data_IF_582616164474
#
_entry.id   IF_582616164474
#
_cell.length_a   1.000
_cell.length_b   1.000
_cell.length_c   1.000
_cell.angle_alpha   90.00
_cell.angle_beta   90.00
_cell.angle_gamma   90.00
#
_symmetry.space_group_name_H-M   'P 1'
#
loop_
_entity.id
_entity.type
_entity.pdbx_description
1 polymer ?
#
# COMPACT_ATOMS: atom_id res chain seq x y z
N UNK A 1 -3.96 -22.42 -9.20
CA UNK A 1 -4.09 -21.15 -9.18
C UNK A 1 -2.73 -20.70 -8.61
N UNK A 2 -1.98 -19.44 -8.77
CA UNK A 2 -0.34 -18.96 -8.10
C UNK A 2 -0.78 -18.58 -7.10
N UNK A 3 0.31 -19.07 -6.37
CA UNK A 3 -0.04 -18.15 -4.93
C UNK A 3 1.62 -17.21 -4.85
N UNK A 4 0.72 -16.07 -4.84
CA UNK A 4 2.24 -14.58 -4.46
C UNK A 4 2.92 -15.01 -3.44
N UNK A 5 4.18 -15.06 -4.18
CA UNK A 5 5.11 -15.40 -3.27
C UNK A 5 5.67 -13.94 -3.46
N UNK A 6 5.98 -12.98 -2.02
CA UNK A 6 6.38 -11.81 -1.49
C UNK A 6 7.62 -11.97 -1.82
N UNK A 7 8.73 -11.04 -2.28
CA UNK A 7 10.23 -10.44 -1.50
C UNK A 7 10.28 -10.71 -0.21
N UNK A 8 11.43 -10.89 -0.03
CA UNK A 8 11.46 -11.52 1.04
C UNK A 8 11.59 -9.90 2.21
N UNK A 9 12.19 -9.15 1.84
CA UNK A 9 12.02 -7.27 2.35
C UNK A 9 11.02 -7.01 2.47
N UNK A 10 10.12 -7.06 1.56
CA UNK A 10 8.85 -6.75 1.09
C UNK A 10 7.58 -7.38 2.36
N UNK A 11 8.00 -8.71 2.40
CA UNK A 11 7.25 -9.61 3.55
C UNK A 11 7.71 -9.55 4.76
N UNK A 12 8.70 -8.64 5.12
CA UNK A 12 9.45 -8.51 6.35
C UNK A 12 8.86 -7.30 6.97
N UNK A 13 9.10 -6.16 5.77
CA UNK A 13 8.31 -4.69 6.16
C UNK A 13 6.95 -4.73 6.40
N UNK A 14 6.21 -5.77 5.53
CA UNK A 14 4.60 -6.06 6.17
C UNK A 14 4.24 -6.68 7.08
N UNK A 15 5.14 -7.71 7.65
CA UNK A 15 5.53 -7.91 8.69
C UNK A 15 5.21 -6.86 9.76
N UNK A 16 6.40 -6.59 10.10
CA UNK A 16 6.71 -5.21 10.42
C UNK A 16 5.52 -4.31 10.94
N UNK A 17 4.66 -4.37 9.75
CA UNK A 17 3.38 -3.05 9.84
C UNK A 17 2.35 -3.78 10.68
N UNK A 18 2.00 -5.15 10.29
CA UNK A 18 1.01 -5.98 11.10
C UNK A 18 1.10 -5.75 12.52
N UNK A 19 2.65 -6.58 12.66
CA UNK A 19 2.86 -6.63 14.39
C UNK A 19 2.67 -5.35 15.20
N UNK A 20 3.03 -3.94 14.34
CA UNK A 20 3.18 -2.98 15.00
C UNK A 20 1.39 -2.40 15.15
N UNK A 21 -0.04 -3.05 14.26
CA UNK A 21 -1.05 -2.75 13.95
C UNK A 21 -1.59 -1.30 13.77
N UNK A 22 -0.57 -1.35 12.78
CA UNK A 22 -0.70 -0.09 11.97
C UNK A 22 -1.79 -0.26 10.70
N UNK A 23 -2.49 0.95 10.08
CA UNK A 23 -3.85 0.85 9.49
C UNK A 23 -3.10 1.36 8.44
N UNK A 24 -2.50 0.29 6.92
CA UNK A 24 -2.44 0.45 5.86
C UNK A 24 -2.83 -0.10 4.72
N UNK A 25 -2.91 0.34 3.50
CA UNK A 25 -3.84 -0.11 2.23
C UNK A 25 -2.11 -0.97 1.60
N UNK A 26 -2.50 -1.76 0.67
CA UNK A 26 -1.10 -2.32 -0.44
C UNK A 26 -2.11 -1.43 -1.58
N UNK A 27 -1.48 -0.36 -2.22
CA UNK A 27 -1.83 0.30 -3.10
C UNK A 27 -0.99 -0.22 -4.57
N UNK A 28 -1.00 0.55 -5.73
CA UNK A 28 -0.42 0.21 -7.11
C UNK A 28 -0.50 -1.19 -7.44
N UNK A 29 0.79 -1.60 -8.33
CA UNK A 29 0.55 -2.88 -9.08
C UNK A 29 0.70 -3.77 -8.27
N UNK A 30 0.97 -4.04 -6.97
CA UNK A 30 0.21 -5.37 -6.25
C UNK A 30 -1.07 -5.44 -5.84
N UNK A 31 -1.72 -4.13 -5.98
CA UNK A 31 -2.93 -4.22 -5.28
C UNK A 31 -3.92 -4.82 -7.08
N UNK A 32 -3.14 -4.42 -7.80
CA UNK A 32 -4.17 -4.66 -8.68
C UNK A 32 -2.91 -6.16 -8.95
N UNK A 33 -2.57 -6.84 -8.83
CA UNK A 33 -2.66 -8.26 -8.99
C UNK A 33 -2.91 -8.99 -7.83
N UNK A 34 -3.52 -8.10 -6.87
CA UNK A 34 -4.00 -9.33 -5.75
C UNK A 34 -6.06 -9.18 -6.34
N UNK A 35 -6.52 -8.16 -7.13
CA UNK A 35 -7.76 -7.77 -7.42
C UNK A 35 -7.72 -9.08 -9.06
N UNK A 36 -6.37 -9.86 -9.51
CA UNK A 36 -6.42 -10.85 -10.18
C UNK A 36 -5.95 -10.24 -11.40
N UNK A 37 -5.83 -9.12 -11.54
CA UNK A 37 -4.96 -8.07 -12.69
C UNK A 37 -3.50 -8.21 -12.74
N UNK A 38 -2.70 -8.93 -12.85
CA UNK A 38 -1.30 -9.04 -12.37
C UNK A 38 -0.42 -7.69 -13.80
N UNK A 39 0.53 -7.85 -12.80
CA UNK A 39 1.39 -6.55 -13.53
C UNK A 39 2.75 -6.65 -13.01
N UNK A 40 3.78 -6.40 -14.04
CA UNK A 40 5.36 -6.31 -13.44
C UNK A 40 5.36 -5.08 -12.89
N UNK A 41 5.77 -5.42 -11.42
CA UNK A 41 5.93 -3.98 -10.58
C UNK A 41 6.80 -4.46 -9.86
N UNK A 42 7.95 -3.79 -9.31
CA UNK A 42 9.37 -3.35 -8.92
C UNK A 42 9.12 -3.32 -7.57
N UNK A 43 8.16 -2.56 -7.47
CA UNK A 43 8.19 -1.57 -5.99
C UNK A 43 6.80 -1.67 -5.16
N UNK A 44 6.68 -1.54 -4.27
CA UNK A 44 5.65 -2.00 -3.69
C UNK A 44 5.09 -0.82 -2.61
N UNK A 45 3.84 -0.59 -3.02
CA UNK A 45 3.57 0.77 -2.52
C UNK A 45 2.57 0.87 -0.99
N UNK A 46 2.33 1.74 -0.36
CA UNK A 46 1.85 1.11 0.68
C UNK A 46 1.61 2.37 1.59
N UNK A 47 -0.20 2.40 1.53
CA UNK A 47 -0.90 3.68 1.50
C UNK A 47 -1.24 3.95 3.34
N UNK A 48 -0.66 4.45 4.06
CA UNK A 48 -0.61 4.41 5.84
C UNK A 48 -1.93 5.49 6.06
N UNK A 49 -3.04 4.99 6.90
CA UNK A 49 -3.85 6.02 7.61
C UNK A 49 -2.85 7.76 8.24
N UNK A 50 -3.07 8.96 7.55
CA UNK A 50 -2.20 9.83 8.20
C UNK A 50 -2.88 10.55 9.36
N UNK A 51 -2.92 9.89 10.75
CA UNK A 51 -3.22 10.07 11.83
C UNK A 51 -2.30 9.96 12.88
N UNK A 52 -2.10 10.67 14.14
CA UNK A 52 -1.62 10.45 15.13
C UNK A 52 -1.09 9.15 15.59
N UNK A 53 -1.91 8.66 15.88
CA UNK A 53 -1.98 7.15 16.60
C UNK A 53 -0.92 6.52 15.79
N UNK A 54 -1.33 6.12 14.14
CA UNK A 54 -1.11 5.71 13.24
C UNK A 54 0.26 5.78 12.87
N UNK A 55 0.57 7.09 13.05
CA UNK A 55 1.60 7.46 12.50
C UNK A 55 2.95 7.24 13.12
N UNK A 56 2.56 6.92 14.90
CA UNK A 56 3.79 6.51 16.09
C UNK A 56 4.01 4.92 15.65
N UNK A 57 2.80 3.90 15.00
CA UNK A 57 2.69 2.52 14.91
C UNK A 57 3.70 2.63 13.81
N UNK A 58 3.62 3.15 12.83
CA UNK A 58 4.41 3.17 11.42
C UNK A 58 6.00 3.37 11.71
N UNK A 59 6.34 4.16 12.55
CA UNK A 59 7.68 4.87 13.01
C UNK A 59 7.99 3.40 13.86
N UNK A 60 7.51 3.27 14.87
CA UNK A 60 7.43 1.49 15.32
C UNK A 60 8.31 0.44 14.58
N UNK A 61 7.39 -0.01 13.51
CA UNK A 61 7.31 -0.96 12.63
C UNK A 61 8.62 -0.39 11.74
N UNK A 62 9.05 0.80 11.30
CA UNK A 62 10.12 0.83 10.48
C UNK A 62 11.15 0.63 11.10
N UNK A 63 11.61 0.94 12.64
CA UNK A 63 12.56 0.90 13.43
C UNK A 63 12.77 -0.54 13.84
N UNK A 64 11.46 -1.18 13.67
CA UNK A 64 11.39 -2.78 14.10
C UNK A 64 12.21 -4.16 13.04
N UNK A 65 12.23 -2.71 11.27
CA UNK A 65 12.23 -3.72 10.06
C UNK A 65 14.08 -3.32 9.92
N UNK A 66 14.48 -2.12 10.64
CA UNK A 66 15.99 -1.39 10.32
C UNK A 66 16.17 -0.65 9.28
N UNK A 67 14.60 -0.19 9.02
CA UNK A 67 14.99 1.49 8.08
C UNK A 67 15.10 2.47 8.90
N UNK A 68 16.34 3.44 8.00
CA UNK A 68 16.82 4.24 8.36
C UNK A 68 15.71 5.60 8.41
N UNK A 69 15.39 6.28 9.47
CA UNK A 69 13.94 7.34 9.17
C UNK A 69 14.58 8.53 8.57
N UNK A 70 15.94 9.09 8.46
CA UNK A 70 16.25 10.11 7.20
C UNK A 70 15.91 10.81 7.54
N UNK A 71 15.82 11.86 8.87
CA UNK A 71 14.98 12.76 9.10
C UNK A 71 13.06 12.63 9.45
N UNK A 72 12.71 11.50 8.72
CA UNK A 72 11.19 11.00 8.76
C UNK A 72 10.40 11.52 10.41
N UNK A 73 9.44 12.12 10.61
CA UNK A 73 8.81 12.28 11.58
C UNK A 73 7.12 11.72 11.68
N UNK A 74 6.54 11.92 13.39
CA UNK A 74 4.74 11.76 13.18
C UNK A 74 4.45 12.50 12.54
N UNK A 75 4.88 13.93 12.40
CA UNK A 75 4.11 14.83 11.89
C UNK A 75 4.20 15.28 10.59
N UNK A 76 5.42 14.04 9.95
CA UNK A 76 5.44 14.29 8.36
C UNK A 76 4.22 13.04 8.36
N UNK A 77 3.67 11.96 8.86
CA UNK A 77 3.18 10.97 8.51
C UNK A 77 1.28 11.73 8.85
N UNK A 78 1.69 12.23 9.80
CA UNK A 78 -0.07 12.71 10.13
C UNK A 78 -0.03 13.78 8.51
N UNK A 79 0.57 14.26 7.78
CA UNK A 79 0.40 14.96 7.00
C UNK A 79 -0.20 14.29 5.31
N UNK A 80 -1.43 14.95 4.87
CA UNK A 80 -1.33 14.01 3.82
C UNK A 80 -0.46 14.52 2.41
N UNK A 81 0.09 13.75 1.44
CA UNK A 81 0.99 13.83 0.38
C UNK A 81 2.09 13.71 1.10
N UNK A 82 2.96 13.30 2.05
CA UNK A 82 4.43 12.72 2.52
C UNK A 82 4.30 11.26 1.75
N UNK A 83 5.64 11.35 0.81
CA UNK A 83 6.37 10.02 0.31
C UNK A 83 7.50 9.53 0.73
N UNK A 84 8.20 8.21 1.84
CA UNK A 84 8.69 8.07 2.27
C UNK A 84 9.13 6.74 1.54
N UNK A 85 10.30 6.74 1.46
CA UNK A 85 11.28 5.41 -0.08
C UNK A 85 12.02 4.46 1.13
N UNK A 86 11.95 3.52 1.35
CA UNK A 86 12.48 2.51 2.10
C UNK A 86 13.47 1.60 1.15
N UNK A 87 14.65 1.27 0.73
CA UNK A 87 15.54 0.27 -0.22
C UNK A 87 15.43 1.13 -1.65
N UNK A 88 16.09 0.13 -2.57
CA UNK A 88 16.15 0.75 -3.42
C UNK A 88 16.17 -0.55 -4.69
N UNK A 89 15.31 -0.24 -5.87
CA UNK A 89 14.96 -1.12 -6.64
C UNK A 89 15.54 -2.26 -7.06
N UNK A 90 14.90 -3.99 -6.85
CA UNK A 90 13.92 -4.11 -7.21
C UNK A 90 12.99 -4.31 -5.86
N UNK A 91 13.92 -3.74 -4.72
CA UNK A 91 13.32 -3.76 -2.93
C UNK A 91 12.99 -2.66 -2.50
N UNK A 92 12.37 -1.58 -3.85
CA UNK A 92 12.04 -0.30 -3.13
C UNK A 92 10.36 -0.35 -2.27
N UNK A 93 10.25 0.20 -1.41
CA UNK A 93 8.55 0.02 -0.64
C UNK A 93 8.38 1.44 -0.60
N UNK A 94 7.75 2.07 -1.24
CA UNK A 94 7.25 3.96 -1.16
C UNK A 94 6.01 3.48 0.29
N UNK A 95 6.38 4.41 1.09
CA UNK A 95 5.27 4.24 2.22
C UNK A 95 4.40 5.77 2.03
N UNK A 96 3.37 5.60 1.83
CA UNK A 96 2.74 7.01 1.29
C UNK A 96 1.68 7.38 2.43
N UNK A 97 1.03 8.92 2.19
CA UNK A 97 -0.37 8.82 3.22
C UNK A 97 -1.42 9.94 2.54
N UNK A 98 -1.12 9.46 0.75
CA UNK A 98 -2.06 9.90 0.44
C UNK A 98 -2.49 9.30 -0.95
N UNK A 99 -3.59 9.01 -1.48
CA UNK A 99 -3.82 8.79 -2.81
C UNK A 99 -4.50 9.27 -3.53
N UNK A 100 -4.74 9.64 -4.64
CA UNK A 100 -5.93 10.67 -5.85
C UNK A 100 -7.13 10.23 -5.26
N UNK A 101 -7.76 10.44 -5.39
CA UNK A 101 -9.62 10.50 -5.74
C UNK A 101 -10.50 9.57 -4.33
N UNK A 102 -9.52 9.28 -3.30
CA UNK A 102 -10.02 8.40 -2.28
C UNK A 102 -9.70 8.92 -1.02
N UNK A 103 -10.02 8.96 0.18
CA UNK A 103 -10.14 9.25 1.21
C UNK A 103 -9.73 8.01 2.26
N UNK A 104 -8.77 7.47 3.32
CA UNK A 104 -8.23 6.45 3.85
C UNK A 104 -9.31 5.86 4.46
N UNK A 105 -9.76 6.81 5.39
CA UNK A 105 -11.05 6.31 6.27
C UNK A 105 -11.92 5.18 5.48
N UNK A 106 -12.58 5.66 4.55
CA UNK A 106 -13.73 5.04 3.32
C UNK A 106 -13.03 4.08 3.10
N UNK A 107 -11.99 3.94 2.52
CA UNK A 107 -11.06 3.04 1.96
C UNK A 107 -10.59 1.81 2.71
N UNK A 108 -10.28 1.85 3.77
CA UNK A 108 -10.02 1.16 5.13
C UNK A 108 -11.06 0.51 5.64
N UNK A 109 -12.46 0.78 5.62
CA UNK A 109 -13.41 0.38 5.99
C UNK A 109 -13.55 -0.84 4.93
N UNK A 110 -13.76 -0.43 3.59
CA UNK A 110 -13.66 -1.25 2.51
C UNK A 110 -13.10 -2.00 1.97
N UNK A 111 -11.85 -2.34 2.67
CA UNK A 111 -11.05 -3.06 2.39
C UNK A 111 -10.90 -4.25 1.81
N UNK A 112 -10.12 -4.85 1.16
CA UNK A 112 -9.84 -6.61 0.76
C UNK A 112 -8.65 -7.14 1.91
N UNK A 113 -9.00 -7.96 2.15
CA UNK A 113 -7.83 -8.81 3.35
C UNK A 113 -7.66 -9.88 2.44
N UNK A 114 -6.16 -9.91 2.10
CA UNK A 114 -5.84 -11.24 1.17
C UNK A 114 -4.28 -11.87 2.18
N UNK A 115 -4.61 -13.25 2.19
CA UNK A 115 -3.78 -14.08 2.64
C UNK A 115 -2.64 -14.20 1.45
N UNK A 116 -1.29 -13.70 1.78
CA UNK A 116 -0.48 -13.81 1.04
C UNK A 116 1.05 -14.00 2.03
N UNK A 117 2.02 -15.64 1.49
CA UNK A 117 2.73 -16.18 1.68
C UNK A 117 2.53 -16.11 3.53
N UNK A 118 1.35 -16.39 4.03
CA UNK A 118 1.02 -16.46 5.37
C UNK A 118 1.08 -15.49 6.20
N UNK A 119 1.18 -14.44 5.36
CA UNK A 119 0.46 -12.72 6.02
C UNK A 119 -0.81 -12.71 5.44
N UNK A 120 -1.93 -11.92 6.78
CA UNK A 120 -2.81 -11.34 6.29
C UNK A 120 -2.70 -9.60 5.99
N UNK A 121 -2.83 -9.45 4.28
CA UNK A 121 -2.65 -8.04 4.10
C UNK A 121 -3.94 -7.54 3.51
N UNK A 122 -3.70 -6.24 4.13
CA UNK A 122 -5.27 -5.40 3.43
C UNK A 122 -4.53 -4.80 2.30
N UNK A 123 -5.47 -4.85 1.39
CA UNK A 123 -5.33 -4.29 -0.07
C UNK A 123 -6.24 -3.36 -0.18
N UNK A 124 -6.24 -2.08 -0.86
CA UNK A 124 -7.06 -1.68 -1.39
C UNK A 124 -8.49 -1.99 -2.15
N UNK A 125 -9.42 -2.01 -1.77
CA UNK A 125 -10.70 -2.25 -2.42
C UNK A 125 -10.94 -1.93 -3.75
N UNK A 126 -11.91 -2.84 -4.62
CA UNK A 126 -11.94 -2.66 -6.42
C UNK A 126 -12.52 -1.00 -6.26
N UNK A 127 -13.64 -0.92 -5.76
CA UNK A 127 -14.43 0.50 -5.87
C UNK A 127 -13.22 1.64 -5.63
N UNK A 128 -12.75 1.78 -4.65
CA UNK A 128 -11.35 2.95 -4.74
C UNK A 128 -10.39 2.70 -5.37
N UNK A 129 -9.90 1.35 -5.79
CA UNK A 129 -8.72 1.67 -6.69
C UNK A 129 -9.59 2.15 -8.28
N UNK A 130 -10.37 1.32 -8.38
CA UNK A 130 -10.92 2.50 -9.60
C UNK A 130 -11.33 3.82 -9.64
N UNK A 131 -11.42 4.35 -8.42
CA UNK A 131 -11.56 5.71 -8.18
C UNK A 131 -10.29 6.33 -8.77
N UNK A 132 -9.11 5.53 -7.73
CA UNK A 132 -7.74 6.56 -7.76
C UNK A 132 -7.43 5.87 -8.86
N UNK A 133 -7.32 4.85 -9.52
CA UNK A 133 -7.19 4.78 -11.33
C UNK A 133 -7.59 6.05 -12.29
N UNK A 134 -8.83 6.80 -12.16
CA UNK A 134 -9.65 7.48 -12.75
C UNK A 134 -8.86 8.79 -12.41
N UNK A 135 -8.80 9.18 -10.96
CA UNK A 135 -8.07 10.54 -10.50
C UNK A 135 -7.28 10.82 -10.80
N UNK A 136 -6.23 9.57 -10.77
CA UNK A 136 -4.57 9.73 -11.69
C UNK A 136 -4.90 10.12 -13.16
N UNK A 137 -5.69 9.36 -13.67
CA UNK A 137 -6.27 9.72 -15.50
C UNK A 137 -5.08 8.89 -16.52
N UNK A 138 -4.13 8.55 -15.91
CA UNK A 138 -2.76 8.71 -17.30
C UNK A 138 -3.61 7.53 -17.51
N UNK A 139 -3.27 7.20 -19.82
CA UNK A 139 -4.08 6.28 -20.53
C UNK A 139 -3.89 4.54 -20.30
N UNK A 140 -2.72 4.66 -19.40
CA UNK A 140 -2.40 3.27 -18.63
C UNK A 140 -3.39 3.08 -17.33
N UNK A 141 -3.92 4.06 -16.66
CA UNK A 141 -4.93 3.82 -15.39
C UNK A 141 -6.70 3.82 -16.00
N UNK A 142 -6.59 4.28 -16.84
CA UNK A 142 -7.78 4.22 -17.46
C UNK A 142 -8.53 3.08 -18.22
N UNK A 143 -7.05 2.54 -18.69
CA UNK A 143 -7.58 1.21 -19.16
C UNK A 143 -7.55 0.40 -17.90
N UNK A 144 -6.50 0.33 -16.77
CA UNK A 144 -6.77 -0.18 -15.31
C UNK A 144 -8.48 -0.61 -14.81
N UNK A 145 -8.85 1.09 -15.01
CA UNK A 145 -10.06 1.07 -14.06
C UNK A 145 -11.01 0.64 -15.03
N UNK A 146 -11.17 0.32 -16.50
CA UNK A 146 -11.67 -0.53 -17.24
C UNK A 146 -11.98 -1.82 -16.95
N UNK A 147 -10.73 -2.37 -17.10
CA UNK A 147 -10.35 -4.05 -16.35
C UNK A 147 -10.76 -4.13 -14.90
N UNK A 148 -10.77 -3.60 -14.22
CA UNK A 148 -11.11 -3.72 -12.72
C UNK A 148 -12.82 -3.56 -12.79
N UNK A 149 -13.25 -2.65 -13.66
CA UNK A 149 -15.28 -2.62 -13.50
C UNK A 149 -15.32 -4.14 -14.37
N UNK A 150 -15.10 -4.72 -15.25
CA UNK A 150 -15.28 -5.55 -16.00
C UNK A 150 -15.04 -7.10 -15.04
N UNK A 151 -14.73 -6.89 -13.88
CA UNK A 151 -14.23 -8.32 -12.85
C UNK A 151 -15.86 -8.87 -12.40
N UNK A 152 -16.09 -9.74 -12.06
CA UNK A 152 -16.84 -9.90 -11.47
C UNK A 152 -16.77 -10.05 -9.35
#
# INVERSE_FOLDING_TARGET
MVTAVLNPDFRDILSAFIDARVEFLVVGGYAMAAHRLPRATKDLDVWVGPFAENAARVLRALDAFGAPRQGLTAADLEREGTIYQVGVPPNRVDVITAVDGVAFAESWRERLDVDIDGLRIPVIGRRQLIANKRAVGRPQDLVDATLLEALD
#
